data_IF_893303823107
#
_entry.id   IF_893303823107
#
_cell.length_a   1.000
_cell.length_b   1.000
_cell.length_c   1.000
_cell.angle_alpha   90.00
_cell.angle_beta   90.00
_cell.angle_gamma   90.00
#
_symmetry.space_group_name_H-M   'P 1'
#
loop_
_entity.id
_entity.type
_entity.pdbx_description
1 polymer ?
#
# COMPACT_ATOMS: atom_id res chain seq x y z
N UNK A 1 -18.61 12.18 4.45
CA UNK A 1 -17.50 12.15 3.90
C UNK A 1 -16.98 10.93 3.54
N UNK A 2 -16.70 10.89 1.97
CA UNK A 2 -16.40 9.79 1.32
C UNK A 2 -14.55 9.98 1.52
N UNK A 3 -13.95 8.86 2.10
CA UNK A 3 -13.12 8.63 1.32
C UNK A 3 -12.26 7.89 0.01
N UNK A 4 -10.94 8.39 -0.18
CA UNK A 4 -10.78 8.10 -1.40
C UNK A 4 -9.38 7.49 -1.19
N UNK A 5 -8.96 6.25 -2.05
CA UNK A 5 -7.56 6.02 -2.44
C UNK A 5 -7.22 5.66 -2.84
N UNK A 6 -6.09 6.51 -3.61
CA UNK A 6 -5.28 5.65 -4.56
C UNK A 6 -4.65 4.30 -4.31
N UNK A 7 -4.49 3.50 -5.40
CA UNK A 7 -3.23 2.50 -5.13
C UNK A 7 -1.87 2.19 -5.98
N UNK A 8 -1.39 1.59 -5.97
CA UNK A 8 0.26 1.37 -7.09
C UNK A 8 0.89 0.35 -6.42
N UNK A 9 1.59 -0.14 -7.39
CA UNK A 9 2.29 -1.05 -7.31
C UNK A 9 3.94 -0.65 -7.58
N UNK A 10 5.10 -1.52 -7.40
CA UNK A 10 5.91 -0.63 -8.07
C UNK A 10 6.92 -1.85 -8.93
N UNK A 11 6.11 -3.22 -8.86
CA UNK A 11 6.60 -3.64 -10.31
C UNK A 11 6.77 -3.72 -11.39
N UNK A 12 8.03 -4.25 -12.04
CA UNK A 12 8.27 -3.88 -13.53
C UNK A 12 8.43 -2.26 -13.82
N UNK A 13 8.13 -1.39 -12.78
CA UNK A 13 8.52 0.14 -13.04
C UNK A 13 9.98 0.43 -12.52
N UNK A 14 10.22 1.87 -12.73
CA UNK A 14 11.32 2.62 -12.15
C UNK A 14 10.93 3.42 -11.37
N UNK A 15 11.79 4.27 -10.99
CA UNK A 15 11.58 5.16 -9.72
C UNK A 15 10.39 6.55 -10.68
N UNK A 16 11.26 6.86 -11.69
CA UNK A 16 10.93 8.19 -11.99
C UNK A 16 9.25 8.13 -12.90
N UNK A 17 9.05 6.87 -13.43
CA UNK A 17 8.08 6.44 -13.91
C UNK A 17 6.76 6.32 -12.66
N UNK A 18 7.41 5.62 -11.40
CA UNK A 18 6.45 5.74 -10.07
C UNK A 18 6.34 7.24 -9.84
N UNK A 19 7.34 7.91 -9.70
CA UNK A 19 7.05 9.34 -9.43
C UNK A 19 5.98 10.16 -10.13
N UNK A 20 5.88 9.78 -11.27
CA UNK A 20 5.16 10.73 -12.26
C UNK A 20 3.97 10.45 -11.96
N UNK A 21 3.37 9.21 -12.17
CA UNK A 21 2.01 8.05 -11.45
C UNK A 21 1.60 9.00 -10.51
N UNK A 22 2.01 8.93 -9.57
CA UNK A 22 1.67 9.37 -8.29
C UNK A 22 1.52 10.97 -8.25
N UNK A 23 2.54 11.58 -9.09
CA UNK A 23 2.12 13.21 -8.97
C UNK A 23 1.09 13.62 -9.97
N UNK A 24 1.03 12.99 -11.01
CA UNK A 24 0.20 13.48 -11.73
C UNK A 24 -1.27 12.66 -11.29
N UNK A 25 -1.57 11.99 -10.48
CA UNK A 25 -2.71 11.72 -9.84
C UNK A 25 -2.97 12.74 -8.59
N UNK A 26 -2.19 13.58 -8.06
CA UNK A 26 -2.34 14.72 -7.00
C UNK A 26 -2.22 13.83 -5.70
N UNK A 27 -1.72 12.46 -5.72
CA UNK A 27 -1.38 12.28 -4.54
C UNK A 27 -0.27 13.34 -3.55
N UNK A 28 -0.68 13.41 -2.54
CA UNK A 28 -0.35 13.92 -1.49
C UNK A 28 0.96 13.12 -0.27
N UNK A 29 0.29 12.16 -0.39
CA UNK A 29 1.19 11.04 0.92
C UNK A 29 1.13 9.58 0.49
N UNK A 30 2.17 9.14 0.60
CA UNK A 30 1.76 7.44 0.16
C UNK A 30 2.18 6.77 1.34
N UNK A 31 1.64 5.78 1.56
CA UNK A 31 1.63 4.81 2.81
C UNK A 31 1.93 3.34 2.77
N UNK A 32 2.87 3.28 2.47
CA UNK A 32 3.29 1.91 2.66
C UNK A 32 3.07 0.75 3.42
N UNK A 33 2.60 -0.35 2.80
CA UNK A 33 2.00 -0.77 3.47
C UNK A 33 2.50 -2.66 3.33
N UNK A 34 3.84 -2.29 3.11
CA UNK A 34 4.64 -3.68 3.01
C UNK A 34 5.01 -4.28 4.32
N UNK A 35 5.15 -5.46 4.51
CA UNK A 35 5.47 -5.93 5.78
C UNK A 35 7.06 -5.66 6.10
N UNK A 36 8.00 -5.73 5.02
CA UNK A 36 9.40 -5.29 4.85
C UNK A 36 9.61 -4.23 3.13
N UNK A 37 10.07 -3.24 3.87
CA UNK A 37 10.05 -1.99 3.20
C UNK A 37 11.25 -1.99 2.72
N UNK A 38 11.37 -3.37 1.55
CA UNK A 38 12.92 -3.46 1.34
C UNK A 38 12.59 -4.07 -0.47
N UNK A 39 13.23 -3.51 -1.15
CA UNK A 39 13.42 -4.17 -2.37
C UNK A 39 14.63 -4.40 -3.44
N UNK A 40 14.72 -5.11 -4.22
CA UNK A 40 15.69 -5.86 -5.35
C UNK A 40 15.87 -4.64 -6.18
N UNK A 41 14.38 -3.78 -6.24
CA UNK A 41 14.58 -3.05 -7.54
C UNK A 41 15.37 -1.67 -6.85
N UNK A 42 16.26 -0.80 -7.89
CA UNK A 42 16.98 0.38 -7.25
C UNK A 42 15.53 1.24 -6.96
N UNK A 43 15.81 2.07 -5.48
CA UNK A 43 15.36 2.97 -5.15
C UNK A 43 14.12 2.50 -4.55
N UNK A 44 13.19 1.34 -4.95
CA UNK A 44 11.92 1.30 -4.11
C UNK A 44 12.47 0.45 -2.71
N UNK A 45 13.53 0.29 -1.67
CA UNK A 45 13.74 0.18 -0.41
C UNK A 45 13.39 1.40 0.35
N UNK A 46 12.78 1.56 1.87
CA UNK A 46 12.12 2.56 2.25
C UNK A 46 12.86 3.78 2.26
N UNK A 47 13.88 3.43 2.75
CA UNK A 47 15.05 5.10 2.53
C UNK A 47 14.99 6.02 1.31
N UNK A 48 15.38 5.15 0.11
CA UNK A 48 15.76 6.17 -1.28
C UNK A 48 14.04 6.20 -1.58
N UNK A 49 12.72 5.33 -1.37
CA UNK A 49 11.66 5.74 -1.26
C UNK A 49 10.93 6.98 -1.01
N UNK A 50 11.16 6.90 0.44
CA UNK A 50 11.44 7.92 1.43
C UNK A 50 11.66 9.46 0.46
N UNK A 51 12.76 9.57 0.48
CA UNK A 51 14.11 10.37 -0.58
C UNK A 51 13.06 11.08 -1.62
N UNK A 52 12.96 10.26 -2.66
CA UNK A 52 12.02 10.38 -3.90
C UNK A 52 11.08 11.07 -4.05
N UNK A 53 10.09 10.64 -2.71
CA UNK A 53 8.89 11.14 -2.67
C UNK A 53 8.82 12.77 -1.54
N UNK A 54 9.70 12.92 -1.00
CA UNK A 54 9.37 13.57 -0.39
C UNK A 54 10.47 15.17 -0.87
N UNK A 55 11.23 14.69 -2.12
CA UNK A 55 11.58 15.88 -3.15
C UNK A 55 11.14 16.64 -3.85
N UNK A 56 9.74 15.38 -4.28
CA UNK A 56 8.42 15.78 -5.24
C UNK A 56 7.25 16.17 -4.14
N UNK A 57 7.25 16.27 -2.80
CA UNK A 57 6.51 16.96 -1.98
C UNK A 57 5.45 15.84 -1.51
N UNK A 58 5.97 14.96 -1.82
CA UNK A 58 4.71 13.70 -1.32
C UNK A 58 5.28 13.16 -0.02
N UNK A 59 4.42 12.89 1.07
CA UNK A 59 4.72 12.11 2.75
C UNK A 59 4.61 11.17 2.17
N UNK A 60 5.71 10.50 3.49
CA UNK A 60 5.35 9.09 3.33
C UNK A 60 5.82 8.43 4.52
N UNK A 61 4.54 7.63 4.99
CA UNK A 61 4.58 6.70 6.09
C UNK A 61 4.26 4.93 5.85
N UNK A 62 5.32 4.67 6.55
CA UNK A 62 5.26 2.95 6.58
C UNK A 62 4.79 2.54 7.58
N UNK A 63 3.31 1.68 7.74
CA UNK A 63 2.72 1.12 8.24
C UNK A 63 2.32 -0.03 8.29
N UNK A 64 3.87 -0.78 8.80
CA UNK A 64 4.20 -2.46 9.29
C UNK A 64 3.08 -3.01 9.38
N UNK A 65 2.51 -3.09 10.34
CA UNK A 65 1.40 -3.66 10.69
C UNK A 65 -0.05 -4.31 9.57
N UNK A 66 0.09 -3.54 8.49
CA UNK A 66 -0.91 -3.53 7.65
C UNK A 66 -0.50 -4.38 6.21
N UNK A 67 0.96 -5.01 6.20
CA UNK A 67 2.04 -5.80 5.71
C UNK A 67 0.80 -7.43 6.24
N UNK A 68 1.36 -8.06 5.22
CA UNK A 68 1.21 -9.51 5.37
C UNK A 68 2.12 -10.36 5.63
N UNK A 69 2.02 -11.49 6.63
CA UNK A 69 2.84 -11.73 7.44
C UNK A 69 3.80 -12.93 6.43
N UNK A 70 4.73 -13.58 7.09
CA UNK A 70 5.75 -14.22 6.01
C UNK A 70 4.83 -15.46 5.55
N UNK A 71 4.08 -15.95 5.91
CA UNK A 71 3.05 -17.02 5.62
C UNK A 71 2.04 -16.47 4.48
N UNK A 72 1.73 -15.50 4.65
CA UNK A 72 0.68 -14.78 4.16
C UNK A 72 1.43 -14.26 2.40
N UNK A 73 2.34 -14.18 2.39
CA UNK A 73 3.28 -13.36 1.51
C UNK A 73 3.51 -14.83 0.31
N UNK A 74 4.13 -16.02 0.74
CA UNK A 74 4.50 -16.88 0.77
C UNK A 74 3.16 -17.79 0.13
N UNK A 75 1.76 -17.64 0.44
CA UNK A 75 0.47 -17.92 0.19
C UNK A 75 0.38 -17.05 -1.67
N UNK A 76 0.77 -15.73 -1.47
CA UNK A 76 0.16 -14.85 -2.30
C UNK A 76 1.33 -15.45 -3.05
N UNK A 77 2.66 -15.63 -3.52
CA UNK A 77 3.33 -15.93 -4.21
C UNK A 77 3.17 -17.09 -5.11
N UNK A 78 2.50 -18.15 -4.24
CA UNK A 78 1.83 -19.66 -4.65
C UNK A 78 0.51 -19.46 -5.45
N UNK A 79 0.32 -18.51 -5.09
CA UNK A 79 -1.57 -18.18 -5.72
C UNK A 79 -2.54 -18.70 -4.86
N UNK A 80 -2.31 -19.22 -3.29
CA UNK A 80 -3.19 -19.69 -2.84
C UNK A 80 -3.73 -18.10 -2.03
N UNK A 81 -4.86 -18.06 -2.71
CA UNK A 81 -5.63 -17.01 -2.55
C UNK A 81 -6.63 -17.36 -0.94
N UNK A 82 -6.85 -17.98 -0.85
CA UNK A 82 -7.63 -18.04 0.54
C UNK A 82 -6.99 -18.34 1.21
N UNK A 83 -5.52 -18.81 1.39
CA UNK A 83 -4.83 -18.71 2.83
C UNK A 83 -4.12 -17.68 2.50
N UNK A 84 -4.20 -16.91 1.76
CA UNK A 84 -3.74 -15.12 1.97
C UNK A 84 -4.65 -14.58 2.49
N UNK A 85 -6.08 -14.95 2.46
CA UNK A 85 -7.11 -14.00 2.99
C UNK A 85 -6.77 -14.18 4.67
N UNK A 86 -7.43 -15.80 4.52
CA UNK A 86 -7.44 -15.66 5.89
C UNK A 86 -6.00 -15.59 6.66
N UNK A 87 -5.14 -15.66 6.35
CA UNK A 87 -3.58 -14.92 7.12
C UNK A 87 -3.80 -13.43 7.00
N UNK A 88 -4.20 -13.18 6.32
CA UNK A 88 -4.13 -11.40 6.34
C UNK A 88 -5.49 -10.83 7.46
N UNK A 89 -6.37 -11.81 7.42
CA UNK A 89 -7.69 -11.45 8.69
C UNK A 89 -7.18 -11.91 9.44
N UNK A 90 -6.43 -12.63 9.66
CA UNK A 90 -5.87 -12.98 11.76
C UNK A 90 -4.79 -11.24 11.36
N UNK A 91 -4.00 -11.11 10.85
CA UNK A 91 -2.87 -9.75 11.04
C UNK A 91 -3.74 -8.61 11.14
N UNK A 92 -4.82 -8.37 10.80
CA UNK A 92 -5.86 -7.07 10.69
C UNK A 92 -6.74 -7.18 12.14
N UNK A 93 -6.69 -8.23 12.62
CA UNK A 93 -7.40 -8.61 14.17
C UNK A 93 -6.08 -8.10 15.25
N UNK A 94 -4.59 -7.88 14.94
CA UNK A 94 -4.14 -7.59 15.62
C UNK A 94 -4.03 -6.32 16.46
N UNK A 95 -3.93 -5.65 17.76
CA UNK A 95 -4.09 -4.14 18.52
C UNK A 95 -3.89 -3.60 17.50
N UNK A 96 -1.82 -3.80 17.06
CA UNK A 96 -1.05 -2.59 16.14
C UNK A 96 -1.77 -2.50 14.63
N UNK A 97 -2.72 -3.28 14.06
CA UNK A 97 -2.98 -3.43 12.97
C UNK A 97 -4.63 -2.37 12.77
N UNK A 98 -5.03 -2.66 13.84
CA UNK A 98 -6.43 -1.92 14.34
C UNK A 98 -6.30 -0.49 14.27
N UNK A 99 -5.08 -0.15 15.33
CA UNK A 99 -4.32 0.92 14.96
C UNK A 99 -4.16 1.79 13.83
N UNK A 100 -3.25 1.32 13.35
CA UNK A 100 -2.43 1.47 12.23
C UNK A 100 -3.97 1.78 10.93
N UNK A 101 -4.87 1.19 10.98
CA UNK A 101 -5.86 1.05 10.34
C UNK A 101 -7.36 2.46 10.33
N UNK A 102 -7.29 2.48 11.67
CA UNK A 102 -7.61 3.43 12.08
C UNK A 102 -6.61 5.49 11.84
N UNK A 103 -5.96 4.98 12.27
CA UNK A 103 -4.60 6.20 11.32
C UNK A 103 -4.55 6.34 10.02
N UNK A 104 -4.64 5.15 9.13
CA UNK A 104 -4.69 5.42 7.32
C UNK A 104 -5.74 5.88 7.24
N UNK A 105 -7.51 5.35 7.77
CA UNK A 105 -8.37 6.01 7.43
C UNK A 105 -8.45 7.49 7.98
N UNK A 106 -7.95 8.01 8.92
CA UNK A 106 -7.78 9.51 9.02
C UNK A 106 -7.12 10.26 8.21
N UNK A 107 -5.79 9.87 7.59
CA UNK A 107 -4.82 10.50 6.92
C UNK A 107 -5.53 10.29 5.60
N UNK A 108 -6.40 9.28 4.99
CA UNK A 108 -6.70 9.52 3.88
C UNK A 108 -8.13 10.66 3.61
N UNK A 109 -8.66 10.80 4.96
CA UNK A 109 -9.87 11.79 4.69
C UNK A 109 -9.36 13.52 5.32
N UNK A 110 -8.09 13.94 5.36
CA UNK A 110 -6.84 14.90 5.56
C UNK A 110 -6.11 15.32 3.96
N UNK A 111 -5.76 14.20 3.39
CA UNK A 111 -5.50 14.06 1.58
C UNK A 111 -4.91 13.18 0.72
N UNK A 112 -5.12 13.36 -0.41
CA UNK A 112 -4.96 12.09 -1.46
C UNK A 112 -4.27 11.34 -1.09
N UNK A 113 -4.39 10.22 -0.51
CA UNK A 113 -3.43 8.69 0.18
C UNK A 113 -3.80 7.86 -1.35
N UNK A 114 -2.04 7.36 -1.64
CA UNK A 114 -1.92 5.87 -2.07
C UNK A 114 -1.30 5.08 -1.56
N UNK A 115 -1.86 3.62 -1.68
CA UNK A 115 -1.61 2.31 -0.71
C UNK A 115 -0.22 1.64 -1.58
N UNK A 116 1.15 1.70 -1.49
CA UNK A 116 1.78 1.18 -1.93
C UNK A 116 2.14 -0.73 -1.62
N UNK A 117 2.11 -1.37 -2.71
CA UNK A 117 2.84 -2.50 -2.23
C UNK A 117 3.44 -3.15 -3.78
N UNK A 118 3.73 -4.04 -3.42
CA UNK A 118 4.68 -4.58 -4.58
C UNK A 118 4.35 -5.03 -6.21
N UNK A 119 3.08 -5.76 -5.95
CA UNK A 119 2.40 -6.01 -7.19
C UNK A 119 2.01 -4.78 -7.85
N UNK A 120 1.89 -5.15 -9.52
CA UNK A 120 1.27 -4.07 -10.44
C UNK A 120 -0.23 -4.49 -10.27
N UNK A 121 -0.34 -5.69 -10.62
CA UNK A 121 -2.02 -5.44 -9.97
C UNK A 121 -2.67 -5.70 -8.86
N UNK A 122 -3.67 -5.20 -8.71
CA UNK A 122 -4.41 -4.84 -7.26
C UNK A 122 -4.57 -6.42 -7.18
N UNK A 123 -5.03 -7.20 -7.90
CA UNK A 123 -6.32 -7.78 -7.53
C UNK A 123 -5.32 -9.55 -6.94
N UNK A 124 -5.49 -9.71 -6.09
CA UNK A 124 -4.65 -10.81 -5.60
C UNK A 124 -3.61 -10.20 -4.61
N UNK A 125 -3.52 -8.78 -4.48
CA UNK A 125 -2.49 -8.13 -3.18
C UNK A 125 -3.38 -7.62 -1.87
N UNK A 126 -2.69 -7.66 -1.17
CA UNK A 126 -3.48 -7.47 0.46
C UNK A 126 -3.91 -6.08 -0.19
N UNK A 127 -3.03 -5.13 -0.34
CA UNK A 127 -3.65 -3.69 -0.38
C UNK A 127 -5.44 -3.86 -0.81
N UNK A 128 -5.33 -4.45 -1.90
CA UNK A 128 -7.29 -4.57 -2.19
C UNK A 128 -7.99 -5.39 -1.17
N UNK A 129 -7.76 -6.32 -0.36
CA UNK A 129 -8.10 -6.91 0.80
C UNK A 129 -8.35 -5.87 1.91
N UNK A 130 -7.03 -4.89 1.90
CA UNK A 130 -7.43 -4.11 3.05
C UNK A 130 -8.95 -3.11 2.68
N UNK A 131 -8.30 -2.72 1.50
CA UNK A 131 -9.74 -1.69 0.94
C UNK A 131 -11.21 -2.62 1.31
N UNK A 132 -10.97 -3.71 0.94
CA UNK A 132 -12.75 -4.37 1.05
C UNK A 132 -12.99 -4.51 2.11
N UNK A 133 -12.14 -4.75 2.83
CA UNK A 133 -12.69 -5.14 4.27
C UNK A 133 -12.60 -3.77 5.23
N UNK A 134 -11.59 -3.14 5.04
CA UNK A 134 -11.49 -1.82 6.11
C UNK A 134 -12.20 -0.69 5.50
N UNK A 135 -12.55 -0.34 4.61
CA UNK A 135 -12.89 0.77 4.01
C UNK A 135 -13.72 0.55 2.66
N UNK A 136 -14.78 -0.30 2.79
CA UNK A 136 -15.55 -0.49 2.07
C UNK A 136 -16.47 0.28 1.14
N UNK A 137 -16.72 1.59 2.02
CA UNK A 137 -17.21 2.61 1.36
C UNK A 137 -16.63 3.67 0.68
N UNK A 138 -15.11 3.10 0.21
CA UNK A 138 -14.14 4.35 0.12
C UNK A 138 -14.41 4.10 -1.63
N UNK A 139 -13.59 5.22 -2.48
CA UNK A 139 -13.66 5.31 -3.60
C UNK A 139 -12.01 5.05 -3.71
N UNK A 140 -12.02 3.98 -4.82
CA UNK A 140 -10.45 3.74 -5.12
C UNK A 140 -10.20 3.81 -7.21
N UNK A 141 -9.27 4.72 -6.98
CA UNK A 141 -8.47 4.50 -7.87
C UNK A 141 -7.23 3.59 -8.28
N UNK A 142 -7.05 2.54 -9.12
CA UNK A 142 -5.79 1.90 -9.22
C UNK A 142 -5.00 2.53 -10.20
N UNK A 143 -3.70 3.02 -9.58
CA UNK A 143 -2.18 3.55 -10.76
C UNK A 143 -1.70 2.65 -11.33
N UNK A 144 -1.22 2.43 -12.12
CA UNK A 144 -0.23 1.98 -13.03
C UNK A 144 0.72 2.64 -13.48
N UNK A 145 2.27 2.29 -13.18
CA UNK A 145 3.26 3.23 -13.14
C UNK A 145 3.89 2.19 -14.62
#
# INVERSE_FOLDING_TARGET
>A
MTLHFYTVGYEGTTVPDFLQAVQAAGVRQLVDIRALPLSRRPGFSKSALRSALEEVGIAYLHLRALGTPADGREAARKGRQRDLERIYRLQLELPEAIAATAQLRQLAGEAPTALLCFEREPAGCHRSLWLRWEAPEATVTDLFA
#
